data_IF_483522812243
#
_entry.id   IF_483522812243
#
_cell.length_a   1.000
_cell.length_b   1.000
_cell.length_c   1.000
_cell.angle_alpha   90.00
_cell.angle_beta   90.00
_cell.angle_gamma   90.00
#
_symmetry.space_group_name_H-M   'P 1'
#
loop_
_entity.id
_entity.type
_entity.pdbx_description
1 polymer ?
#
# COMPACT_ATOMS: atom_id res chain seq x y z
N UNK A 1 14.76 -31.04 -10.56
CA UNK A 1 13.40 -30.52 -10.35
C UNK A 1 14.04 -29.12 -9.53
N UNK A 2 13.68 -28.28 -9.80
CA UNK A 2 13.60 -27.09 -8.70
C UNK A 2 12.37 -26.98 -8.08
N UNK A 3 12.90 -26.56 -6.42
CA UNK A 3 11.93 -26.23 -5.85
C UNK A 3 12.36 -24.79 -5.29
N UNK A 4 11.20 -23.86 -5.23
CA UNK A 4 11.15 -22.65 -4.65
C UNK A 4 11.12 -22.40 -3.40
N UNK A 5 12.02 -22.48 -2.50
CA UNK A 5 11.79 -22.50 -0.98
C UNK A 5 11.99 -20.97 -0.19
N UNK A 6 11.13 -20.84 0.44
CA UNK A 6 10.84 -20.00 0.92
C UNK A 6 10.98 -18.65 0.46
N UNK A 7 9.74 -18.36 -0.78
CA UNK A 7 9.18 -17.60 -1.45
C UNK A 7 8.66 -16.71 -0.73
N UNK A 8 8.62 -15.28 -1.05
CA UNK A 8 7.98 -13.98 -0.38
C UNK A 8 7.26 -13.95 -1.28
N UNK A 9 5.75 -13.92 -0.93
CA UNK A 9 4.65 -13.77 -1.98
C UNK A 9 4.17 -12.52 -2.08
N UNK A 10 3.86 -11.80 -3.44
CA UNK A 10 3.43 -10.31 -3.07
C UNK A 10 2.23 -10.74 -4.65
N UNK A 11 1.38 -9.85 -4.22
CA UNK A 11 0.55 -9.46 -5.13
C UNK A 11 0.41 -8.15 -5.59
N UNK A 12 0.34 -8.21 -6.88
CA UNK A 12 0.38 -6.86 -7.63
C UNK A 12 -1.03 -6.90 -9.21
N UNK A 13 -2.27 -6.64 -8.40
CA UNK A 13 -3.94 -6.77 -8.95
C UNK A 13 -4.22 -5.27 -9.41
N UNK A 14 -4.59 -5.47 -10.48
CA UNK A 14 -5.09 -4.59 -11.39
C UNK A 14 -6.51 -4.10 -11.40
N UNK A 15 -6.91 -2.85 -11.63
CA UNK A 15 -8.64 -3.05 -11.73
C UNK A 15 -9.62 -2.65 -10.61
N UNK A 16 -9.10 -1.89 -9.70
CA UNK A 16 -9.92 -1.21 -9.08
C UNK A 16 -10.59 -0.27 -9.86
N UNK A 17 -12.38 0.05 -9.34
CA UNK A 17 -13.37 0.52 -10.39
C UNK A 17 -12.74 2.36 -10.03
N UNK A 18 -12.42 2.37 -11.38
CA UNK A 18 -12.51 4.34 -11.40
C UNK A 18 -13.31 5.15 -10.68
N UNK A 19 -14.27 4.84 -10.75
CA UNK A 19 -15.25 5.38 -9.94
C UNK A 19 -15.25 5.54 -8.61
N UNK A 20 -14.61 4.36 -8.54
CA UNK A 20 -13.96 4.01 -6.73
C UNK A 20 -13.28 5.18 -6.16
N UNK A 21 -11.95 4.83 -7.06
CA UNK A 21 -11.17 5.58 -7.11
C UNK A 21 -10.71 7.22 -6.98
N UNK A 22 -11.51 7.61 -8.22
CA UNK A 22 -11.65 9.01 -8.06
C UNK A 22 -12.87 10.14 -6.95
N UNK A 23 -13.66 9.02 -6.18
CA UNK A 23 -14.22 9.06 -4.99
C UNK A 23 -13.26 9.24 -3.91
N UNK A 24 -12.44 7.88 -3.80
CA UNK A 24 -11.74 8.10 -2.77
C UNK A 24 -9.93 9.24 -3.12
N UNK A 25 -9.98 9.59 -4.59
CA UNK A 25 -8.91 10.50 -4.27
C UNK A 25 -9.40 11.99 -3.84
N UNK A 26 -10.91 12.61 -4.15
CA UNK A 26 -11.26 13.22 -3.24
C UNK A 26 -11.46 13.83 -1.74
N UNK A 27 -11.58 12.23 -1.40
CA UNK A 27 -11.73 11.96 -0.02
C UNK A 27 -10.31 12.21 0.69
N UNK A 28 -8.86 12.07 -0.32
CA UNK A 28 -7.63 12.58 0.39
C UNK A 28 -8.08 13.98 0.40
N UNK A 29 -7.98 14.49 0.22
CA UNK A 29 -8.27 16.27 0.34
C UNK A 29 -8.54 16.52 1.46
N UNK A 30 -10.37 15.79 1.40
CA UNK A 30 -11.09 16.00 2.46
C UNK A 30 -10.42 15.83 3.85
N UNK A 31 -10.05 14.89 3.59
CA UNK A 31 -9.33 14.14 5.00
C UNK A 31 -7.80 15.37 5.18
N UNK A 32 -7.08 15.58 4.61
CA UNK A 32 -5.92 16.36 4.48
C UNK A 32 -6.25 17.95 5.18
N UNK A 33 -7.75 18.46 4.68
CA UNK A 33 -8.51 18.83 5.67
C UNK A 33 -9.01 19.06 6.97
N UNK A 34 -9.33 17.93 7.38
CA UNK A 34 -10.25 17.66 8.21
C UNK A 34 -9.00 17.02 9.62
N UNK A 35 -8.30 16.52 9.26
CA UNK A 35 -7.25 16.14 10.35
C UNK A 35 -5.55 16.42 9.98
N UNK A 36 -5.02 16.40 11.04
CA UNK A 36 -3.63 16.83 10.79
C UNK A 36 -2.90 15.37 11.10
N UNK A 37 -1.77 16.15 9.88
CA UNK A 37 -1.16 14.69 9.52
C UNK A 37 -0.07 14.26 10.66
N UNK A 38 0.21 12.89 11.00
CA UNK A 38 1.10 11.84 11.34
C UNK A 38 2.08 11.96 11.01
N UNK A 39 2.66 11.91 12.26
CA UNK A 39 4.42 11.85 11.62
C UNK A 39 4.97 9.75 12.03
N UNK A 40 4.58 9.00 10.97
CA UNK A 40 5.43 7.87 11.24
C UNK A 40 6.27 7.54 10.32
N UNK A 41 6.18 7.31 9.38
CA UNK A 41 7.07 6.93 8.29
C UNK A 41 7.41 8.07 7.10
N UNK A 42 6.56 9.11 6.93
CA UNK A 42 6.50 10.00 5.95
C UNK A 42 7.96 11.00 6.59
N UNK A 43 8.06 11.28 5.47
CA UNK A 43 8.84 12.75 5.54
C UNK A 43 8.90 13.64 4.57
N UNK A 44 8.51 14.61 4.84
CA UNK A 44 7.12 15.47 4.56
C UNK A 44 5.91 15.26 3.93
N UNK A 45 5.21 15.24 3.03
CA UNK A 45 3.95 14.86 2.38
C UNK A 45 3.05 15.35 4.05
N UNK A 46 1.96 14.79 3.65
CA UNK A 46 0.77 13.89 4.28
C UNK A 46 0.28 12.72 4.68
N UNK A 47 0.13 12.16 5.91
CA UNK A 47 -0.12 10.68 6.40
C UNK A 47 -1.50 11.23 7.40
N UNK A 48 -2.39 10.84 6.86
CA UNK A 48 -3.70 10.78 7.70
C UNK A 48 -3.21 9.97 9.19
N UNK A 49 -3.76 10.18 10.20
CA UNK A 49 -4.40 8.84 11.12
C UNK A 49 -5.06 7.85 10.67
N UNK A 50 -4.28 6.76 11.29
CA UNK A 50 -4.78 5.44 11.16
C UNK A 50 -6.40 5.25 11.80
N UNK A 51 -7.36 4.83 10.94
CA UNK A 51 -8.70 4.62 11.06
C UNK A 51 -8.68 3.47 10.74
N UNK A 52 -10.10 2.47 12.29
CA UNK A 52 -10.37 1.40 11.62
C UNK A 52 -11.40 0.84 10.66
N UNK A 53 -11.62 -0.04 10.01
CA UNK A 53 -12.19 -0.15 8.63
C UNK A 53 -13.44 0.09 8.66
N UNK A 54 -14.09 0.07 9.73
CA UNK A 54 -15.63 0.96 9.57
C UNK A 54 -15.75 2.26 9.27
N UNK A 55 -14.77 2.95 9.20
CA UNK A 55 -14.69 4.40 8.81
C UNK A 55 -14.09 4.61 7.57
N UNK A 56 -14.10 3.63 7.25
CA UNK A 56 -13.72 3.74 5.07
C UNK A 56 -14.94 3.34 4.91
N UNK A 57 -15.10 3.97 2.95
CA UNK A 57 -15.89 3.67 2.05
C UNK A 57 -16.80 2.33 2.16
N UNK A 58 -18.00 3.04 2.61
CA UNK A 58 -18.88 1.39 2.54
C UNK A 58 -18.18 0.74 1.62
N UNK A 59 -18.93 0.93 0.58
CA UNK A 59 -18.84 0.08 -0.76
C UNK A 59 -17.56 -0.45 -1.50
N UNK A 60 -16.32 0.79 -0.91
CA UNK A 60 -14.68 0.50 -1.47
C UNK A 60 -14.56 -0.63 -0.41
N UNK A 61 -15.05 -0.83 0.66
CA UNK A 61 -14.35 -2.11 2.05
C UNK A 61 -14.84 -3.34 0.52
N UNK A 62 -16.26 -3.39 0.33
CA UNK A 62 -16.87 -4.47 -0.29
C UNK A 62 -16.07 -4.82 -1.61
N UNK A 63 -15.50 -3.84 -2.28
CA UNK A 63 -14.81 -3.99 -3.33
C UNK A 63 -13.84 -4.50 -3.24
N UNK A 64 -13.01 -4.08 -2.17
CA UNK A 64 -11.45 -4.58 -2.05
C UNK A 64 -11.70 -5.52 -1.52
N UNK A 65 -12.93 -6.08 -0.60
CA UNK A 65 -12.51 -7.52 -0.02
C UNK A 65 -12.94 -8.63 -0.90
N UNK A 66 -14.01 -8.29 -2.16
CA UNK A 66 -13.83 -8.97 -3.28
C UNK A 66 -12.44 -9.20 -3.93
N UNK A 67 -12.12 -8.15 -4.33
CA UNK A 67 -10.59 -8.21 -5.40
C UNK A 67 -9.39 -8.58 -4.63
N UNK A 68 -9.54 -9.08 -3.23
CA UNK A 68 -8.90 -9.87 -2.52
C UNK A 68 -8.90 -11.24 -2.38
N UNK A 69 -10.10 -11.87 -2.44
CA UNK A 69 -11.03 -12.73 -2.17
C UNK A 69 -10.33 -13.94 -3.36
N UNK A 70 -10.90 -13.25 -4.83
CA UNK A 70 -10.98 -13.74 -6.19
C UNK A 70 -9.13 -13.79 -6.29
N UNK A 71 -8.02 -13.18 -5.57
CA UNK A 71 -6.51 -12.90 -6.13
C UNK A 71 -6.13 -14.41 -5.26
N UNK A 72 -6.18 -14.08 -3.58
CA UNK A 72 -5.43 -14.55 -2.90
C UNK A 72 -5.91 -15.39 -2.10
N UNK A 73 -7.15 -15.86 -2.55
CA UNK A 73 -7.69 -17.24 -1.66
C UNK A 73 -7.80 -17.23 -0.25
N UNK A 74 -7.36 -16.51 0.10
CA UNK A 74 -7.19 -16.13 1.96
C UNK A 74 -8.21 -15.22 2.61
N UNK A 75 -8.74 -15.87 3.12
CA UNK A 75 -10.00 -14.58 4.39
C UNK A 75 -8.95 -14.07 5.07
N UNK A 76 -9.31 -12.98 4.69
CA UNK A 76 -8.82 -12.11 5.19
C UNK A 76 -9.95 -10.38 6.02
N UNK A 77 -9.71 -9.82 7.09
CA UNK A 77 -10.01 -8.60 7.73
C UNK A 77 -9.14 -7.32 7.77
N UNK A 78 -9.26 -6.45 7.23
CA UNK A 78 -9.22 -5.04 7.23
C UNK A 78 -8.84 -4.58 8.57
N UNK A 79 -8.09 -4.41 9.09
CA UNK A 79 -7.80 -4.03 10.41
C UNK A 79 -7.96 -2.30 10.29
N UNK A 80 -7.21 -1.40 9.59
CA UNK A 80 -7.47 -0.18 9.90
C UNK A 80 -6.35 0.25 8.45
N UNK A 81 -6.87 1.77 8.25
CA UNK A 81 -6.28 2.39 7.09
C UNK A 81 -6.04 3.55 6.82
N UNK A 82 -5.61 4.15 5.98
CA UNK A 82 -4.59 5.71 6.00
C UNK A 82 -4.19 6.21 4.78
N UNK A 83 -4.36 7.53 4.89
CA UNK A 83 -4.28 8.16 3.02
C UNK A 83 -2.76 8.79 3.20
N UNK A 84 -2.04 8.42 2.11
CA UNK A 84 -0.66 8.60 1.89
C UNK A 84 -0.73 10.13 1.02
N UNK A 85 -0.38 11.42 0.92
CA UNK A 85 -0.48 11.93 0.03
C UNK A 85 1.48 12.74 0.00
N UNK A 86 2.40 12.56 -0.89
CA UNK A 86 3.63 12.69 -1.09
C UNK A 86 3.47 13.86 -2.50
N UNK A 87 3.93 14.82 -2.19
CA UNK A 87 4.30 15.97 -2.90
C UNK A 87 5.74 15.73 -3.56
N UNK A 88 6.17 16.84 -4.41
CA UNK A 88 7.50 16.43 -5.02
C UNK A 88 8.43 16.49 -3.99
N UNK A 89 9.38 15.62 -3.70
CA UNK A 89 10.71 15.24 -3.04
C UNK A 89 10.16 14.32 -1.32
N UNK A 90 8.78 14.08 -1.73
CA UNK A 90 8.19 13.72 0.02
C UNK A 90 8.43 11.95 -0.55
N UNK A 91 8.74 11.37 0.80
CA UNK A 91 8.92 9.95 0.36
C UNK A 91 8.52 9.38 2.35
N UNK A 92 8.57 7.91 1.98
CA UNK A 92 8.26 7.06 3.14
C UNK A 92 9.64 6.31 3.58
N UNK A 93 10.27 6.50 5.09
CA UNK A 93 11.06 5.49 5.37
C UNK A 93 11.21 4.07 5.02
N UNK A 94 12.40 2.89 4.99
CA UNK A 94 12.27 1.51 5.38
C UNK A 94 11.07 1.61 6.59
N UNK A 95 9.96 0.45 6.13
CA UNK A 95 9.82 0.25 7.68
C UNK A 95 8.63 -1.28 7.52
N UNK A 96 7.77 -1.84 8.11
CA UNK A 96 7.36 -2.50 8.48
C UNK A 96 5.59 -2.60 8.96
N UNK A 97 4.70 -3.51 8.83
CA UNK A 97 3.41 -3.38 9.48
C UNK A 97 2.80 -3.86 11.16
N UNK A 98 4.04 -3.74 12.24
CA UNK A 98 3.41 -4.97 12.84
C UNK A 98 2.35 -4.80 13.56
N UNK A 99 1.61 -6.06 14.00
CA UNK A 99 0.82 -6.23 14.37
C UNK A 99 -0.76 -7.00 13.25
N UNK A 100 -0.34 -7.00 11.61
CA UNK A 100 -1.08 -7.13 10.98
C UNK A 100 -0.41 -8.38 10.42
N UNK A 101 -0.55 -9.52 9.39
CA UNK A 101 -0.59 -10.09 8.52
C UNK A 101 0.13 -9.96 7.19
N UNK A 102 -0.44 -8.83 6.76
CA UNK A 102 -0.54 -8.40 5.13
C UNK A 102 -0.80 -6.57 5.20
N UNK A 103 0.35 -6.53 4.33
CA UNK A 103 -0.01 -5.00 4.00
C UNK A 103 -0.51 -4.45 2.99
N UNK A 104 -1.67 -3.34 2.67
CA UNK A 104 -2.30 -3.38 1.31
C UNK A 104 -1.70 -2.06 1.00
N UNK A 105 -1.60 -2.02 -0.23
CA UNK A 105 -1.61 -0.19 -0.96
C UNK A 105 -2.52 -0.37 -1.93
N UNK A 106 -3.37 0.73 -2.03
CA UNK A 106 -4.53 1.07 -3.25
C UNK A 106 -4.01 2.39 -3.77
N UNK A 107 -3.78 2.13 -5.05
CA UNK A 107 -2.89 3.27 -5.83
C UNK A 107 -4.43 4.38 -6.41
N UNK A 108 -4.48 5.62 -5.92
CA UNK A 108 -4.75 7.00 -6.32
C UNK A 108 -4.79 7.69 -7.52
N UNK A 109 -3.27 7.38 -7.65
CA UNK A 109 -2.32 8.24 -8.82
C UNK A 109 -1.28 7.06 -9.26
N UNK A 110 -0.64 7.44 -10.40
CA UNK A 110 0.87 6.09 -11.02
C UNK A 110 1.89 6.44 -9.31
N UNK A 111 2.19 5.50 -9.58
CA UNK A 111 3.42 5.36 -8.29
C UNK A 111 4.62 5.77 -9.27
N UNK A 112 4.87 5.43 -10.18
CA UNK A 112 5.84 5.63 -11.16
C UNK A 112 7.03 4.34 -10.29
N UNK A 113 7.02 3.44 -10.35
CA UNK A 113 7.93 2.45 -9.40
C UNK A 113 8.35 2.73 -7.98
N UNK A 114 8.17 3.57 -7.36
CA UNK A 114 8.89 4.46 -6.44
C UNK A 114 8.95 3.61 -5.14
N UNK A 115 7.59 2.08 -5.55
CA UNK A 115 7.30 1.34 -4.15
C UNK A 115 8.62 0.41 -4.13
N UNK A 116 9.75 0.12 -3.19
CA UNK A 116 10.82 -0.64 -3.25
C UNK A 116 10.47 -1.78 -1.76
N UNK A 117 10.73 -3.09 -2.20
CA UNK A 117 10.51 -4.30 -1.48
C UNK A 117 11.70 -4.87 -1.35
N UNK A 118 11.79 -4.84 0.04
CA UNK A 118 13.28 -4.80 0.51
C UNK A 118 13.44 -6.75 0.31
N UNK A 119 14.36 -7.06 -0.05
CA UNK A 119 14.64 -8.85 0.18
C UNK A 119 14.91 -9.46 1.05
N UNK A 120 14.13 -10.30 1.86
CA UNK A 120 14.12 -10.56 2.86
C UNK A 120 15.25 -11.36 3.65
N UNK A 121 16.17 -12.18 2.58
CA UNK A 121 17.19 -13.00 2.35
C UNK A 121 18.60 -11.85 1.42
N UNK A 122 18.60 -11.20 1.40
CA UNK A 122 19.59 -10.28 1.09
C UNK A 122 21.06 -11.00 1.28
N UNK A 123 21.36 -11.75 2.49
CA UNK A 123 22.54 -12.15 2.42
C UNK A 123 23.03 -13.90 1.82
N UNK A 124 22.05 -14.29 0.77
CA UNK A 124 21.85 -15.40 -0.36
C UNK A 124 22.91 -14.61 -1.89
N UNK A 125 23.46 -15.20 -1.85
CA UNK A 125 24.01 -15.01 -3.13
C UNK A 125 23.58 -14.76 -4.45
N UNK A 126 22.28 -15.60 -4.23
CA UNK A 126 21.18 -15.91 -5.52
C UNK A 126 20.08 -14.94 -4.85
N UNK A 127 19.56 -14.64 -5.31
CA UNK A 127 18.92 -13.14 -5.73
C UNK A 127 18.49 -12.29 -4.59
N UNK A 128 19.62 -11.70 -4.61
CA UNK A 128 19.94 -11.03 -3.56
C UNK A 128 19.24 -9.09 -3.57
N UNK A 129 18.58 -9.12 -4.73
CA UNK A 129 18.23 -7.84 -5.23
C UNK A 129 16.80 -7.18 -4.74
N UNK A 130 16.19 -6.19 -4.53
CA UNK A 130 15.36 -5.60 -4.07
C UNK A 130 14.43 -5.88 -5.43
N UNK A 131 12.96 -4.97 -4.86
CA UNK A 131 12.27 -5.43 -6.16
C UNK A 131 11.59 -4.44 -5.99
N UNK A 132 11.27 -3.27 -7.12
CA UNK A 132 10.28 -2.34 -6.96
C UNK A 132 8.91 -2.60 -8.11
N UNK A 133 7.95 -1.96 -7.29
CA UNK A 133 6.56 -2.20 -8.08
C UNK A 133 6.00 -0.92 -8.49
N UNK A 134 6.18 -1.34 -10.23
CA UNK A 134 5.20 0.25 -10.80
C UNK A 134 3.30 -0.06 -10.81
N UNK A 135 3.04 0.50 -10.02
CA UNK A 135 1.55 0.20 -9.83
C UNK A 135 1.14 1.80 -10.53
N UNK A 136 0.03 1.07 -11.04
CA UNK A 136 -0.88 2.31 -11.85
C UNK A 136 -1.80 2.59 -11.05
N UNK A 137 -2.55 3.92 -11.11
CA UNK A 137 -3.93 4.27 -10.72
C UNK A 137 -4.89 2.97 -10.70
N UNK A 138 -5.35 2.95 -9.83
CA UNK A 138 -6.56 1.42 -9.50
C UNK A 138 -5.60 0.01 -9.26
N UNK A 139 -4.28 -0.07 -8.97
CA UNK A 139 -3.59 -0.70 -8.93
C UNK A 139 -4.19 -1.39 -7.61
N UNK A 140 -3.95 -2.56 -7.00
CA UNK A 140 -3.58 -3.05 -5.16
C UNK A 140 -1.98 -3.16 -5.42
N UNK A 141 -1.58 -3.62 -4.60
CA UNK A 141 -0.18 -4.21 -4.47
C UNK A 141 -0.82 -4.46 -2.48
N UNK A 142 -0.26 -5.88 -2.52
CA UNK A 142 -0.73 -6.51 -1.64
C UNK A 142 0.52 -7.43 -1.27
N UNK A 143 1.38 -7.73 0.19
CA UNK A 143 2.40 -8.11 0.83
C UNK A 143 2.16 -8.32 2.35
N UNK A 144 3.12 -9.58 2.52
CA UNK A 144 3.27 -9.67 4.41
C UNK A 144 4.06 -8.12 5.04
N UNK A 145 3.11 -8.64 6.12
CA UNK A 145 3.01 -7.15 6.50
C UNK A 145 4.72 -6.91 7.40
N UNK A 146 5.74 -7.97 7.58
CA UNK A 146 6.58 -7.91 8.38
C UNK A 146 8.10 -7.87 6.83
N UNK A 147 7.45 -7.62 5.41
CA UNK A 147 8.21 -7.48 4.36
C UNK A 147 8.85 -5.76 4.81
N UNK A 148 10.53 -5.70 5.00
CA UNK A 148 10.37 -4.20 4.81
C UNK A 148 10.28 -3.34 3.58
N UNK A 149 9.69 -2.19 3.43
CA UNK A 149 9.84 -1.71 2.30
C UNK A 149 10.05 -0.08 2.62
N UNK A 150 9.47 0.52 1.21
CA UNK A 150 9.82 2.08 1.59
C UNK A 150 9.45 2.43 0.04
N UNK A 151 9.56 3.82 0.12
CA UNK A 151 8.80 4.75 -0.76
C UNK A 151 9.66 5.45 -1.46
N UNK A 152 10.40 5.97 -2.68
CA UNK A 152 11.29 6.74 -3.19
C UNK A 152 10.41 8.17 -2.91
N UNK A 153 11.64 9.23 -2.95
CA UNK A 153 11.06 10.58 -3.36
C UNK A 153 9.85 10.90 -4.29
N UNK A 154 8.95 10.88 -4.53
CA UNK A 154 8.11 11.62 -5.60
C UNK A 154 9.16 12.56 -6.37
N UNK A 155 9.26 12.17 -7.85
CA UNK A 155 9.80 13.50 -8.61
C UNK A 155 9.20 13.88 -9.45
N UNK A 156 7.84 14.01 -9.35
CA UNK A 156 6.80 14.88 -10.28
C UNK A 156 6.21 16.27 -9.26
N UNK A 157 5.71 17.41 -9.90
CA UNK A 157 5.16 18.19 -9.21
C UNK A 157 3.23 18.05 -8.60
N UNK A 158 3.29 16.95 -8.97
CA UNK A 158 1.97 16.48 -8.94
C UNK A 158 1.75 15.41 -7.40
N UNK A 159 0.97 15.74 -6.91
CA UNK A 159 0.83 14.65 -5.71
C UNK A 159 0.49 13.24 -6.38
N UNK A 160 1.45 12.09 -5.32
CA UNK A 160 1.27 10.80 -5.41
C UNK A 160 0.60 10.93 -4.54
N UNK A 161 -0.73 9.76 -4.54
CA UNK A 161 -2.19 9.66 -3.51
C UNK A 161 -2.10 8.20 -3.57
N UNK A 162 -2.23 7.40 -2.11
CA UNK A 162 -2.17 6.16 -2.41
C UNK A 162 -2.81 6.37 -0.40
N UNK A 163 -3.54 5.07 -0.30
CA UNK A 163 -4.23 4.60 0.70
C UNK A 163 -3.97 3.03 1.06
N UNK A 164 -3.20 3.27 2.35
CA UNK A 164 -2.56 1.88 3.09
C UNK A 164 -3.14 1.29 3.81
N UNK A 165 -3.35 -0.17 3.94
CA UNK A 165 -4.20 -1.11 5.07
C UNK A 165 -3.22 -2.06 5.56
N UNK A 166 -4.20 -2.45 6.69
CA UNK A 166 -3.47 -3.00 7.03
C UNK A 166 -4.49 -3.91 7.86
N UNK A 167 -4.33 -5.94 7.09
CA UNK A 167 -4.85 -6.95 7.58
C UNK A 167 -4.32 -7.78 8.10
N UNK A 168 -5.11 -8.60 8.84
CA UNK A 168 -5.13 -10.12 10.03
C UNK A 168 -6.29 -11.30 8.40
N UNK A 169 -5.03 -12.22 8.83
CA UNK A 169 -5.50 -13.50 8.14
C UNK A 169 -6.47 -14.20 9.28
N UNK A 170 -7.70 -14.48 8.67
CA UNK A 170 -8.89 -15.43 9.59
C UNK A 170 -8.61 -17.06 9.44
#
# INVERSE_FOLDING_TARGET
MRHDLFSTPVWHIKGAPLQLIDELYQGAYRFKKKYPSTQMTNQGGYQSPQFFWENFHPQGIKIINKIIDNNIKMECEILSWWYNINGKGDWNYPHTHPGSDLALVLYLTDSDGLLFLLNPHSHRVINNHNTSINAQKGDIVLFPADLVHYVMPNPREEDRISISMNLQLC
#
